data_IF_002888423591
#
_entry.id   IF_002888423591
#
_cell.length_a   1.000
_cell.length_b   1.000
_cell.length_c   1.000
_cell.angle_alpha   90.00
_cell.angle_beta   90.00
_cell.angle_gamma   90.00
#
_symmetry.space_group_name_H-M   'P 1'
#
loop_
_entity.id
_entity.type
_entity.pdbx_description
1 polymer ?
#
# COMPACT_ATOMS: atom_id res chain seq x y z
N UNK A 1 -46.95 -48.14 -39.84
CA UNK A 1 -47.93 -47.26 -40.09
C UNK A 1 -48.11 -47.10 -38.41
N UNK A 2 -47.97 -45.93 -38.14
CA UNK A 2 -48.53 -45.31 -36.63
C UNK A 2 -46.98 -44.78 -36.33
N UNK A 3 -46.36 -43.59 -36.52
CA UNK A 3 -46.40 -42.42 -36.40
C UNK A 3 -46.51 -41.95 -34.96
N UNK A 4 -45.49 -40.84 -34.72
CA UNK A 4 -45.39 -39.75 -33.67
C UNK A 4 -45.55 -40.06 -32.29
N UNK A 5 -44.86 -39.80 -30.81
CA UNK A 5 -44.97 -39.04 -29.79
C UNK A 5 -43.54 -38.43 -29.84
N UNK A 6 -43.12 -37.13 -29.84
CA UNK A 6 -43.03 -35.92 -29.33
C UNK A 6 -42.03 -35.41 -28.50
N UNK A 7 -41.25 -35.45 -28.33
CA UNK A 7 -40.34 -33.87 -29.03
C UNK A 7 -41.01 -32.81 -28.19
N UNK A 8 -41.05 -32.90 -26.91
CA UNK A 8 -41.39 -31.98 -25.59
C UNK A 8 -41.05 -31.83 -24.10
N UNK A 9 -39.86 -32.30 -24.09
CA UNK A 9 -39.47 -32.46 -23.00
C UNK A 9 -37.57 -32.31 -22.90
N UNK A 10 -37.29 -31.44 -23.74
CA UNK A 10 -35.70 -30.80 -23.75
C UNK A 10 -35.50 -29.55 -24.19
N UNK A 11 -36.54 -28.68 -24.47
CA UNK A 11 -36.42 -27.21 -24.56
C UNK A 11 -36.77 -26.08 -22.95
N UNK A 12 -37.68 -26.62 -22.17
CA UNK A 12 -37.65 -26.43 -21.21
C UNK A 12 -36.48 -26.61 -19.58
N UNK A 13 -35.24 -27.41 -19.83
CA UNK A 13 -34.19 -27.25 -18.82
C UNK A 13 -33.50 -26.29 -19.26
N UNK A 14 -33.09 -25.99 -20.74
CA UNK A 14 -31.95 -25.31 -21.23
C UNK A 14 -32.22 -23.48 -21.05
N UNK A 15 -33.63 -23.23 -20.54
CA UNK A 15 -33.73 -21.86 -20.47
C UNK A 15 -33.59 -21.40 -18.85
N UNK A 16 -34.27 -22.41 -17.71
CA UNK A 16 -33.28 -22.05 -16.49
C UNK A 16 -32.10 -21.94 -16.20
N UNK A 17 -31.51 -23.24 -16.83
CA UNK A 17 -29.89 -23.45 -16.68
C UNK A 17 -29.30 -22.01 -16.93
N UNK A 18 -29.27 -21.36 -18.16
CA UNK A 18 -29.21 -20.15 -19.17
C UNK A 18 -29.34 -18.90 -17.97
N UNK A 19 -30.16 -18.89 -16.98
CA UNK A 19 -30.62 -17.71 -16.15
C UNK A 19 -29.53 -17.53 -15.06
N UNK A 20 -29.54 -18.66 -15.04
CA UNK A 20 -28.02 -19.10 -13.19
C UNK A 20 -26.64 -18.86 -13.92
N UNK A 21 -26.06 -19.40 -15.17
CA UNK A 21 -25.07 -19.24 -15.64
C UNK A 21 -24.44 -18.24 -16.30
N UNK A 22 -25.38 -17.15 -16.29
CA UNK A 22 -25.05 -15.91 -16.31
C UNK A 22 -25.13 -14.66 -15.65
N UNK A 23 -25.12 -15.19 -14.43
CA UNK A 23 -24.28 -14.30 -13.64
C UNK A 23 -22.71 -14.01 -13.85
N UNK A 24 -22.32 -13.93 -14.78
CA UNK A 24 -20.94 -13.23 -14.69
C UNK A 24 -20.75 -12.28 -13.73
N UNK A 25 -20.08 -12.87 -12.52
CA UNK A 25 -20.28 -11.87 -11.10
C UNK A 25 -19.18 -10.77 -11.68
N UNK A 26 -20.07 -10.00 -12.27
CA UNK A 26 -19.53 -8.21 -12.00
C UNK A 26 -18.68 -7.89 -10.65
N UNK A 27 -17.64 -8.11 -10.33
CA UNK A 27 -17.67 -7.54 -9.08
C UNK A 27 -18.35 -6.31 -8.84
N UNK A 28 -18.34 -5.66 -7.43
CA UNK A 28 -19.41 -4.58 -7.06
C UNK A 28 -18.06 -3.74 -6.90
N UNK A 29 -18.69 -2.13 -7.18
CA UNK A 29 -16.88 -1.12 -7.45
C UNK A 29 -16.53 -1.07 -5.92
N UNK A 30 -17.50 -1.48 -4.90
CA UNK A 30 -16.27 -1.75 -3.67
C UNK A 30 -15.16 -2.74 -3.80
N UNK A 31 -15.69 -3.99 -4.46
CA UNK A 31 -15.01 -4.91 -4.43
C UNK A 31 -13.95 -4.16 -5.55
N UNK A 32 -14.09 -3.74 -6.44
CA UNK A 32 -13.02 -3.15 -7.15
C UNK A 32 -12.21 -2.49 -6.60
N UNK A 33 -12.33 -1.73 -5.79
CA UNK A 33 -11.86 -0.66 -5.32
C UNK A 33 -10.88 -1.43 -4.10
N UNK A 34 -11.29 -2.20 -3.15
CA UNK A 34 -10.62 -3.34 -2.37
C UNK A 34 -9.57 -3.64 -2.95
N UNK A 35 -9.55 -4.42 -4.00
CA UNK A 35 -9.13 -5.28 -5.58
C UNK A 35 -8.05 -3.94 -5.50
N UNK A 36 -8.35 -3.35 -6.26
CA UNK A 36 -7.44 -2.07 -6.76
C UNK A 36 -6.18 -1.71 -5.33
N UNK A 37 -6.62 -1.16 -4.25
CA UNK A 37 -5.91 -0.97 -3.07
C UNK A 37 -4.82 -2.33 -2.75
N UNK A 38 -5.55 -3.34 -2.98
CA UNK A 38 -4.50 -4.73 -2.49
C UNK A 38 -3.45 -4.55 -3.55
N UNK A 39 -3.84 -4.35 -4.81
CA UNK A 39 -2.57 -4.68 -5.88
C UNK A 39 -1.80 -3.69 -6.07
N UNK A 40 -2.11 -2.47 -5.36
CA UNK A 40 -0.90 -1.26 -5.34
C UNK A 40 -0.26 -1.01 -4.01
N UNK A 41 -0.97 -1.66 -3.04
CA UNK A 41 0.54 -2.16 -1.94
C UNK A 41 1.11 -3.13 -2.45
N UNK A 42 0.34 -4.60 -2.88
CA UNK A 42 1.65 -5.11 -3.53
C UNK A 42 2.89 -4.68 -4.37
N UNK A 43 2.28 -4.21 -5.25
CA UNK A 43 3.22 -3.00 -5.91
C UNK A 43 4.44 -2.34 -5.21
N UNK A 44 4.08 -1.28 -4.19
CA UNK A 44 4.86 -0.67 -3.19
C UNK A 44 5.89 -1.98 -2.97
N UNK A 45 5.50 -2.74 -1.82
CA UNK A 45 6.14 -4.16 -1.85
C UNK A 45 6.85 -4.61 -2.44
N UNK A 46 6.58 -4.51 -3.67
CA UNK A 46 8.06 -4.89 -5.03
C UNK A 46 8.69 -3.96 -6.00
N UNK A 47 8.15 -2.56 -5.66
CA UNK A 47 8.67 -1.48 -6.44
C UNK A 47 9.53 -0.40 -5.87
N UNK A 48 8.91 -0.32 -4.57
CA UNK A 48 9.40 0.79 -3.43
C UNK A 48 8.81 1.88 -3.74
N UNK A 49 7.82 2.12 -4.63
CA UNK A 49 7.71 3.01 -5.37
C UNK A 49 6.39 4.14 -3.86
N UNK A 50 6.76 4.89 -3.27
CA UNK A 50 5.67 5.27 -2.52
C UNK A 50 4.13 6.13 -2.77
N UNK A 51 4.79 6.28 -4.36
CA UNK A 51 2.83 7.11 -4.38
C UNK A 51 2.13 6.01 -4.80
N UNK A 52 2.15 4.46 -4.76
CA UNK A 52 1.12 3.20 -4.77
C UNK A 52 0.69 3.34 -3.70
N UNK A 53 1.55 3.86 -2.01
CA UNK A 53 0.45 3.89 -1.03
C UNK A 53 -0.46 4.53 -1.11
N UNK A 54 -0.04 6.00 -2.08
CA UNK A 54 -1.22 7.33 -1.83
C UNK A 54 -2.48 6.49 -2.93
N UNK A 55 -1.94 6.01 -4.14
CA UNK A 55 -3.07 5.16 -4.96
C UNK A 55 -3.57 3.93 -4.31
N UNK A 56 -3.46 3.25 -3.23
CA UNK A 56 -3.95 2.22 -2.47
C UNK A 56 -5.08 3.33 -1.40
N UNK A 57 -4.68 4.23 -0.49
CA UNK A 57 -5.47 5.15 -0.20
C UNK A 57 -6.70 5.61 -0.90
N UNK A 58 -6.43 6.99 -1.57
CA UNK A 58 -7.52 7.18 -2.90
C UNK A 58 -8.36 6.04 -3.05
N UNK A 59 -8.23 4.29 -3.45
CA UNK A 59 -9.01 3.57 -4.05
C UNK A 59 -9.80 3.24 -2.94
N UNK A 60 -9.65 3.12 -1.28
CA UNK A 60 -10.24 2.78 -0.19
C UNK A 60 -10.97 4.23 0.63
N UNK A 61 -10.84 5.06 0.06
CA UNK A 61 -11.54 6.38 0.28
C UNK A 61 -13.11 6.46 -0.74
N UNK A 62 -12.34 5.92 -1.74
CA UNK A 62 -14.20 5.70 -2.85
C UNK A 62 -15.10 4.09 -2.06
N UNK A 63 -14.76 3.40 -1.32
CA UNK A 63 -15.28 2.58 -0.26
C UNK A 63 -16.46 3.23 0.20
N UNK A 64 -18.00 2.66 -0.23
CA UNK A 64 -19.37 3.07 -0.79
C UNK A 64 -19.76 2.50 0.06
N UNK A 65 -19.96 1.98 1.46
CA UNK A 65 -20.34 0.85 2.39
C UNK A 65 -21.99 1.57 2.27
N UNK A 66 -22.20 2.44 1.97
CA UNK A 66 -24.12 2.92 2.01
C UNK A 66 -24.71 2.44 1.11
N UNK A 67 -24.25 1.96 -0.05
CA UNK A 67 -25.25 1.67 -1.04
C UNK A 67 -25.45 -0.02 -1.04
N UNK A 68 -24.37 -0.15 -0.05
CA UNK A 68 -24.60 -1.89 0.24
C UNK A 68 -25.88 -2.51 0.99
N UNK A 69 -26.97 -2.95 0.70
CA UNK A 69 -28.15 -3.09 1.24
C UNK A 69 -27.95 -4.31 2.01
N UNK A 70 -27.17 -5.36 1.42
CA UNK A 70 -26.42 -6.58 2.03
C UNK A 70 -25.50 -6.03 3.66
N UNK A 71 -26.44 -6.92 4.70
CA UNK A 71 -25.27 -6.57 6.00
C UNK A 71 -24.29 -7.33 5.61
N UNK A 72 -24.53 -8.33 5.65
CA UNK A 72 -23.45 -9.73 5.42
C UNK A 72 -22.47 -8.98 4.50
N UNK A 73 -22.80 -8.63 3.45
CA UNK A 73 -21.79 -8.04 2.45
C UNK A 73 -21.03 -6.55 3.22
N UNK A 74 -21.48 -6.03 3.97
CA UNK A 74 -21.73 -4.78 3.89
C UNK A 74 -20.61 -4.72 5.17
N UNK A 75 -20.53 -5.69 6.09
CA UNK A 75 -19.69 -5.97 7.44
C UNK A 75 -18.12 -6.62 6.43
N UNK A 76 -18.74 -7.37 5.57
CA UNK A 76 -17.48 -7.85 5.02
C UNK A 76 -16.54 -7.09 4.27
N UNK A 77 -17.14 -5.81 3.56
CA UNK A 77 -15.90 -4.84 2.82
C UNK A 77 -15.78 -4.18 4.37
N UNK A 78 -16.46 -3.81 4.86
CA UNK A 78 -15.92 -2.69 6.38
C UNK A 78 -14.77 -3.50 6.55
N UNK A 79 -14.71 -4.59 6.94
CA UNK A 79 -13.53 -5.45 7.69
C UNK A 79 -12.12 -5.55 6.74
N UNK A 80 -12.31 -5.69 5.43
CA UNK A 80 -11.36 -6.37 4.44
C UNK A 80 -11.12 -4.25 4.01
N UNK A 81 -11.73 -3.06 4.47
CA UNK A 81 -11.25 -2.00 4.21
C UNK A 81 -10.44 -1.59 5.51
N UNK A 82 -11.10 -1.80 6.59
CA UNK A 82 -10.15 -1.58 8.14
C UNK A 82 -9.13 -2.44 7.64
N UNK A 83 -8.54 -3.58 7.25
CA UNK A 83 -7.44 -4.51 7.62
C UNK A 83 -6.07 -3.34 6.28
N UNK A 84 -6.64 -3.45 4.98
CA UNK A 84 -5.88 -2.88 4.07
C UNK A 84 -5.79 -1.19 4.95
N UNK A 85 -6.51 -0.47 5.52
CA UNK A 85 -6.04 0.96 6.10
C UNK A 85 -4.96 0.26 7.15
N UNK A 86 -5.32 -0.09 8.14
CA UNK A 86 -4.17 -0.66 9.18
C UNK A 86 -2.68 -1.04 8.45
N UNK A 87 -3.02 -2.02 7.31
CA UNK A 87 -1.96 -2.49 6.66
C UNK A 87 -1.35 -1.63 5.89
N UNK A 88 -1.88 -0.16 5.15
CA UNK A 88 -1.00 0.44 5.14
C UNK A 88 -0.34 1.72 6.25
N UNK A 89 -0.99 1.66 7.21
CA UNK A 89 -0.59 2.38 8.22
C UNK A 89 0.83 1.54 8.81
N UNK A 90 0.82 0.00 8.85
CA UNK A 90 1.89 -0.69 9.27
C UNK A 90 3.51 -0.76 8.17
N UNK A 91 2.72 -0.60 7.10
CA UNK A 91 3.53 -0.24 6.33
C UNK A 91 4.71 0.93 6.11
N UNK A 92 4.12 2.01 5.92
CA UNK A 92 4.56 3.36 7.04
C UNK A 92 5.75 2.97 8.19
N UNK A 93 5.16 2.51 8.99
CA UNK A 93 5.99 2.14 10.11
C UNK A 93 7.10 1.07 9.94
N UNK A 94 6.71 0.35 9.17
CA UNK A 94 8.21 -0.75 9.01
C UNK A 94 9.31 0.37 8.31
N UNK A 95 8.95 0.94 7.25
CA UNK A 95 9.82 1.58 6.28
C UNK A 95 10.28 2.66 6.69
N UNK A 96 10.04 3.60 7.43
CA UNK A 96 10.28 4.97 7.90
C UNK A 96 11.26 4.97 8.76
N UNK A 97 12.67 4.96 8.45
CA UNK A 97 13.50 5.33 9.27
C UNK A 97 13.35 6.17 10.42
N UNK A 98 13.21 6.10 11.68
CA UNK A 98 13.59 6.76 12.90
C UNK A 98 14.95 7.66 13.21
N UNK A 99 15.51 7.04 12.91
CA UNK A 99 16.58 8.02 12.68
C UNK A 99 16.84 8.71 11.78
N UNK A 100 16.26 8.82 10.25
CA UNK A 100 16.41 9.77 9.21
C UNK A 100 16.44 11.17 9.73
N UNK A 101 17.61 11.68 8.92
CA UNK A 101 17.47 13.20 8.77
C UNK A 101 17.75 13.64 7.69
N UNK A 102 16.38 14.11 7.09
CA UNK A 102 16.03 15.03 6.28
C UNK A 102 17.56 16.49 6.00
N UNK A 103 18.24 16.42 6.52
CA UNK A 103 19.73 17.71 6.36
C UNK A 103 20.73 17.13 5.77
N UNK A 104 20.80 15.40 6.28
CA UNK A 104 21.83 14.50 5.69
C UNK A 104 21.80 14.40 4.11
N UNK A 105 21.86 15.54 3.31
CA UNK A 105 21.27 15.39 1.90
C UNK A 105 22.25 14.55 1.14
N UNK A 106 21.99 13.39 0.70
CA UNK A 106 23.12 12.99 -0.54
C UNK A 106 24.02 13.72 -1.53
N UNK A 107 24.96 13.75 -1.72
CA UNK A 107 25.87 14.51 -2.58
C UNK A 107 25.72 14.25 -4.42
N UNK A 108 25.19 15.14 -5.09
CA UNK A 108 24.73 15.20 -6.32
C UNK A 108 25.62 14.58 -7.47
N UNK A 109 27.00 14.88 -7.21
CA UNK A 109 28.13 13.84 -7.79
C UNK A 109 29.01 13.53 -6.70
N UNK A 110 29.97 11.90 -6.69
CA UNK A 110 31.19 12.27 -5.69
C UNK A 110 32.04 12.76 -6.40
N UNK A 111 33.19 13.30 -5.69
CA UNK A 111 34.61 13.90 -6.21
C UNK A 111 35.27 12.61 -6.36
N UNK A 112 35.94 12.68 -7.28
CA UNK A 112 37.10 12.00 -7.37
C UNK A 112 38.14 11.92 -6.70
N UNK A 113 38.95 10.90 -6.06
CA UNK A 113 39.67 11.09 -5.74
C UNK A 113 40.99 11.52 -6.38
N UNK A 114 42.30 12.62 -5.66
CA UNK A 114 43.45 13.50 -6.73
C UNK A 114 44.15 12.49 -7.71
N UNK A 115 44.72 12.45 -8.33
CA UNK A 115 45.08 11.60 -9.11
C UNK A 115 46.62 11.50 -8.79
N UNK A 116 47.56 10.79 -9.71
CA UNK A 116 48.99 10.30 -9.03
C UNK A 116 49.52 11.99 -9.05
N UNK A 117 49.18 12.51 -9.99
CA UNK A 117 50.12 13.69 -10.69
C UNK A 117 49.58 14.60 -10.16
N UNK A 118 48.63 14.56 -9.44
CA UNK A 118 47.99 15.88 -8.75
C UNK A 118 47.03 16.38 -8.83
N UNK A 119 46.18 15.69 -10.50
CA UNK A 119 45.12 16.43 -10.93
C UNK A 119 43.64 16.09 -10.42
N UNK A 120 42.92 17.26 -9.97
CA UNK A 120 41.83 17.08 -9.45
C UNK A 120 41.02 16.90 -10.47
N UNK A 121 40.18 15.45 -10.82
CA UNK A 121 39.09 15.34 -11.73
C UNK A 121 38.01 16.51 -11.10
N UNK A 122 36.99 16.58 -12.63
CA UNK A 122 35.70 17.01 -11.61
C UNK A 122 34.54 16.18 -11.03
N UNK A 123 33.58 15.90 -10.19
CA UNK A 123 32.71 15.13 -9.67
C UNK A 123 31.77 14.59 -10.89
N UNK A 124 32.27 13.62 -10.36
CA UNK A 124 31.20 12.39 -11.41
C UNK A 124 32.51 12.61 -13.18
N UNK A 125 33.45 12.43 -12.72
CA UNK A 125 34.18 12.04 -13.56
C UNK A 125 34.55 10.53 -14.01
N UNK A 126 34.60 9.81 -15.06
CA UNK A 126 34.27 8.35 -14.95
C UNK A 126 35.51 7.67 -14.48
N UNK A 127 35.31 6.73 -13.44
CA UNK A 127 36.36 6.09 -12.97
C UNK A 127 37.43 5.39 -13.83
N UNK A 128 37.40 5.28 -15.71
CA UNK A 128 37.87 4.47 -16.10
C UNK A 128 39.27 5.77 -16.50
N UNK A 129 39.02 7.21 -15.95
CA UNK A 129 39.69 8.67 -15.88
C UNK A 129 41.18 8.22 -14.70
N UNK A 130 40.87 7.52 -13.93
CA UNK A 130 41.36 7.40 -12.44
C UNK A 130 42.38 6.11 -12.86
N UNK A 131 44.22 6.47 -12.97
CA UNK A 131 44.82 5.54 -13.07
C UNK A 131 45.24 4.58 -12.37
N UNK A 132 45.27 4.95 -10.88
CA UNK A 132 45.68 3.69 -9.81
C UNK A 132 44.13 3.00 -9.54
N UNK A 133 44.07 1.93 -9.64
CA UNK A 133 43.29 0.48 -9.54
C UNK A 133 42.50 0.93 -8.21
N UNK A 134 43.37 0.96 -6.92
CA UNK A 134 43.11 1.15 -5.80
C UNK A 134 42.20 2.39 -5.46
N UNK A 135 42.44 3.50 -6.11
CA UNK A 135 41.81 4.62 -5.87
C UNK A 135 40.52 4.52 -6.60
N UNK A 136 40.90 4.33 -7.99
CA UNK A 136 39.37 3.73 -8.88
C UNK A 136 38.13 2.89 -8.02
N UNK A 137 38.81 1.52 -7.42
CA UNK A 137 37.63 0.67 -6.85
C UNK A 137 37.40 1.97 -5.59
N UNK A 138 38.00 2.26 -4.37
CA UNK A 138 37.51 3.02 -3.58
C UNK A 138 36.53 4.26 -4.56
N UNK A 139 36.86 4.99 -5.58
CA UNK A 139 36.08 5.64 -5.81
C UNK A 139 34.44 5.22 -6.46
N UNK A 140 34.61 3.78 -6.74
CA UNK A 140 33.30 3.24 -7.48
C UNK A 140 32.57 2.48 -6.49
N UNK A 141 32.89 2.74 -5.21
CA UNK A 141 32.55 2.20 -3.90
C UNK A 141 31.73 3.45 -3.27
N UNK A 142 32.17 4.38 -3.49
CA UNK A 142 31.83 5.82 -2.92
C UNK A 142 30.14 6.03 -3.63
N UNK A 143 30.50 6.12 -5.41
CA UNK A 143 29.43 6.33 -6.27
C UNK A 143 28.11 5.25 -5.41
N UNK A 144 28.67 4.13 -5.44
CA UNK A 144 27.74 3.34 -5.64
C UNK A 144 26.84 3.36 -4.10
N UNK A 145 27.46 3.97 -3.20
CA UNK A 145 27.19 4.09 -1.57
C UNK A 145 26.22 5.35 -1.78
N UNK A 146 26.76 6.66 -2.52
CA UNK A 146 26.27 7.71 -2.37
C UNK A 146 25.00 7.97 -3.42
N UNK A 147 24.57 6.41 -4.41
CA UNK A 147 23.63 6.03 -5.28
C UNK A 147 22.38 5.53 -4.26
N UNK A 148 22.75 4.68 -3.32
CA UNK A 148 21.68 4.13 -2.55
C UNK A 148 21.48 5.01 -1.23
N UNK A 149 22.52 6.01 -1.30
CA UNK A 149 21.64 7.01 -0.22
C UNK A 149 20.87 7.98 -1.12
N UNK A 150 21.11 7.76 -2.12
CA UNK A 150 20.04 8.88 -2.90
C UNK A 150 18.63 7.98 -3.07
N UNK A 151 18.61 6.64 -3.37
CA UNK A 151 17.38 6.12 -3.73
C UNK A 151 16.80 6.17 -2.08
N UNK A 152 17.40 5.84 -0.76
CA UNK A 152 16.87 5.89 0.68
C UNK A 152 16.32 7.22 0.68
N UNK A 153 17.02 8.12 0.58
CA UNK A 153 16.93 9.68 0.58
C UNK A 153 15.18 9.98 0.11
N UNK A 154 15.55 9.94 -1.04
CA UNK A 154 13.69 10.00 -1.70
C UNK A 154 12.83 9.45 -1.53
N UNK A 155 13.07 7.83 -1.48
CA UNK A 155 12.18 6.97 -0.35
C UNK A 155 11.57 7.33 1.38
N UNK A 156 12.45 7.70 1.72
CA UNK A 156 12.43 8.58 3.02
C UNK A 156 11.91 9.98 3.39
N UNK A 157 11.98 10.56 2.41
CA UNK A 157 11.35 12.31 2.11
C UNK A 157 9.88 11.81 1.93
N UNK A 158 9.63 10.93 0.34
CA UNK A 158 8.09 10.40 0.18
C UNK A 158 7.26 9.61 1.07
N UNK A 159 7.82 9.23 1.53
CA UNK A 159 7.23 7.82 3.02
C UNK A 159 6.73 8.92 4.00
N UNK A 160 7.57 9.64 4.37
CA UNK A 160 7.69 11.34 5.71
C UNK A 160 6.38 12.07 5.17
N UNK A 161 6.43 12.45 3.91
CA UNK A 161 5.20 13.01 3.68
C UNK A 161 3.78 12.32 3.66
N UNK A 162 3.77 11.15 3.17
CA UNK A 162 2.69 10.08 3.01
C UNK A 162 2.07 10.18 4.55
N UNK A 163 3.24 9.45 5.32
CA UNK A 163 2.83 9.45 6.84
C UNK A 163 2.27 11.44 7.65
N UNK A 164 2.18 12.11 7.19
CA UNK A 164 1.52 13.71 7.94
C UNK A 164 0.06 12.87 7.00
N UNK A 165 -0.64 12.27 6.08
CA UNK A 165 -1.56 12.55 5.72
C UNK A 165 -2.74 11.14 6.26
N UNK A 166 -2.04 10.10 5.93
CA UNK A 166 -2.55 8.75 5.79
C UNK A 166 -2.68 8.03 6.99
N UNK A 167 -2.07 8.27 7.95
CA UNK A 167 -2.89 7.78 9.10
C UNK A 167 -4.07 8.77 9.50
N UNK A 168 -4.41 10.00 9.53
CA UNK A 168 -5.48 10.25 9.38
C UNK A 168 -6.73 10.20 8.90
N UNK A 169 -6.46 9.36 7.62
CA UNK A 169 -7.37 8.89 6.57
C UNK A 169 -8.07 7.16 7.47
N UNK A 170 -6.99 6.91 7.71
CA UNK A 170 -7.36 5.36 8.57
C UNK A 170 -8.16 5.55 9.56
N UNK A 171 -7.72 7.04 10.54
CA UNK A 171 -8.66 7.31 11.42
C UNK A 171 -9.77 7.46 11.05
N UNK A 172 -10.35 8.58 10.12
CA UNK A 172 -11.78 8.73 9.40
C UNK A 172 -11.99 7.93 9.21
N UNK A 173 -11.83 6.29 8.29
CA UNK A 173 -12.88 5.74 7.89
C UNK A 173 -12.61 4.22 9.46
N UNK A 174 -12.01 4.62 10.12
CA UNK A 174 -12.28 4.06 11.51
C UNK A 174 -13.69 4.78 12.39
N UNK A 175 -13.55 6.41 12.31
CA UNK A 175 -14.61 6.79 12.93
C UNK A 175 -16.15 6.62 12.56
N UNK A 176 -15.56 6.80 11.16
CA UNK A 176 -16.88 6.79 10.28
C UNK A 176 -17.96 5.01 10.21
N UNK A 177 -16.90 4.23 10.48
CA UNK A 177 -17.41 2.71 9.68
C UNK A 177 -17.47 1.58 11.21
N UNK A 178 -17.20 2.79 12.36
CA UNK A 178 -17.20 1.96 13.76
C UNK A 178 -17.62 2.77 14.37
N UNK A 179 -18.53 1.88 15.46
CA UNK A 179 -19.00 2.60 16.85
C UNK A 179 -18.51 2.03 17.96
N UNK A 180 -19.82 2.30 18.92
CA UNK A 180 -18.91 1.95 20.67
C UNK A 180 -19.78 0.92 21.09
N UNK A 181 -20.53 0.21 19.72
CA UNK A 181 -20.79 -1.36 20.25
C UNK A 181 -19.80 -2.32 20.15
N UNK A 182 -19.82 -3.41 21.41
CA UNK A 182 -18.76 -4.50 21.83
C UNK A 182 -18.57 -5.45 20.65
N UNK A 183 -19.41 -5.21 19.57
CA UNK A 183 -19.18 -5.80 18.15
C UNK A 183 -17.63 -5.10 17.45
N UNK A 184 -18.01 -4.42 17.36
CA UNK A 184 -17.39 -3.00 16.53
C UNK A 184 -15.93 -3.29 17.29
N UNK A 185 -15.59 -2.38 18.64
CA UNK A 185 -14.93 -2.79 19.97
C UNK A 185 -14.13 -3.96 19.43
N UNK A 186 -14.34 -4.88 19.45
CA UNK A 186 -13.76 -6.38 19.73
C UNK A 186 -13.23 -6.52 17.97
N UNK A 187 -13.73 -6.18 17.11
CA UNK A 187 -13.58 -6.44 15.73
C UNK A 187 -11.97 -5.65 15.42
N UNK A 188 -12.61 -4.38 15.87
CA UNK A 188 -10.97 -3.22 15.73
C UNK A 188 -9.86 -3.33 16.47
N UNK A 189 -9.99 -4.08 17.57
CA UNK A 189 -9.03 -4.45 18.30
C UNK A 189 -8.38 -5.65 18.26
N UNK A 190 -8.68 -6.38 17.49
CA UNK A 190 -8.34 -7.71 17.36
C UNK A 190 -7.75 -7.24 16.09
N UNK A 191 -7.99 -6.17 14.61
CA UNK A 191 -7.39 -6.13 13.58
C UNK A 191 -6.06 -4.99 14.26
N UNK A 192 -6.41 -4.60 15.01
CA UNK A 192 -5.16 -3.24 15.61
C UNK A 192 -4.01 -4.54 15.51
N UNK A 193 -4.56 -5.18 16.78
CA UNK A 193 -4.07 -6.21 17.52
C UNK A 193 -2.71 -7.27 16.92
N UNK A 194 -3.57 -8.02 15.55
CA UNK A 194 -2.90 -8.20 14.52
C UNK A 194 -2.06 -7.96 13.56
N UNK A 195 -2.16 -6.44 13.54
CA UNK A 195 -1.84 -5.67 11.67
C UNK A 195 -0.74 -4.84 12.51
N UNK A 196 -0.63 -4.59 13.59
CA UNK A 196 0.08 -2.66 13.77
C UNK A 196 1.19 -3.74 14.94
N UNK A 197 2.53 -3.35 14.53
CA UNK A 197 3.43 -3.88 15.70
C UNK A 197 3.79 -2.65 16.47
N UNK A 198 3.65 -1.33 16.51
CA UNK A 198 4.22 -0.25 16.81
C UNK A 198 3.01 0.03 18.56
N UNK A 199 3.74 -0.20 19.58
CA UNK A 199 2.77 -0.38 20.34
C UNK A 199 1.85 1.42 20.40
N UNK A 200 2.68 2.28 20.52
CA UNK A 200 2.25 4.09 19.92
C UNK A 200 1.40 4.27 18.98
N UNK A 201 1.69 3.38 18.18
CA UNK A 201 0.50 3.22 17.01
C UNK A 201 -0.69 2.59 17.06
N UNK A 202 -0.91 1.79 18.21
CA UNK A 202 -1.52 0.96 18.43
C UNK A 202 -2.79 1.42 19.87
N UNK A 203 -1.89 2.07 20.45
CA UNK A 203 -2.28 3.04 21.44
C UNK A 203 -3.25 4.44 20.92
N UNK A 204 -2.54 4.76 19.91
CA UNK A 204 -3.24 5.75 19.37
C UNK A 204 -4.44 5.43 18.79
N UNK A 205 -4.57 4.18 17.95
CA UNK A 205 -6.09 3.78 17.25
C UNK A 205 -6.74 3.52 18.20
N UNK A 206 -6.80 2.83 18.80
CA UNK A 206 -7.33 2.43 20.40
C UNK A 206 -7.96 3.24 21.15
N UNK A 207 -7.25 4.25 21.40
CA UNK A 207 -8.30 6.10 21.43
C UNK A 207 -9.11 6.20 21.05
N UNK A 208 -9.40 6.03 19.72
CA UNK A 208 -10.19 6.24 19.32
C UNK A 208 -11.44 5.72 19.01
N UNK A 209 -11.65 4.90 20.08
CA UNK A 209 -12.49 4.21 20.43
C UNK A 209 -13.75 4.69 22.15
N UNK A 210 -12.95 5.60 22.56
CA UNK A 210 -13.12 6.38 23.52
C UNK A 210 -13.10 8.01 23.17
N UNK A 211 -13.30 8.53 22.13
CA UNK A 211 -13.47 9.56 22.50
C UNK A 211 -14.89 10.23 22.00
N UNK A 212 -15.78 11.22 21.84
CA UNK A 212 -17.36 11.23 21.96
C UNK A 212 -17.13 12.12 20.52
N UNK A 213 -17.91 11.24 19.91
CA UNK A 213 -18.01 11.34 17.80
C UNK A 213 -18.59 12.96 18.47
N UNK A 214 -17.99 14.27 17.54
CA UNK A 214 -18.14 15.52 17.44
C UNK A 214 -18.81 15.87 16.24
#
# INVERSE_FOLDING_TARGET
MRYLAISALTVLAMVVAASFAFRINSMSENEKYLKEAQEKINAFKSEMEPERLKESARALENLNLAIEYDSEVRHDLRRRGLRLWLTLVQILDEHIDPEFDSKDVPKMSVQPPQTSDGTLLPPGADPADIDDPKARAEYEKAIAENRKKQDNYRLQIKLGRINKTLPGRAEAFIKNCYSDSEEDQNELKAAIEELIEKQERKDRLMSLLNQPQT
#
